data_IF_346069705226
#
_entry.id   IF_346069705226
#
_cell.length_a   1.000
_cell.length_b   1.000
_cell.length_c   1.000
_cell.angle_alpha   90.00
_cell.angle_beta   90.00
_cell.angle_gamma   90.00
#
_symmetry.space_group_name_H-M   'P 1'
#
loop_
_entity.id
_entity.type
_entity.pdbx_description
1 polymer ?
#
# COMPACT_ATOMS: atom_id res chain seq x y z
N UNK A 1 -3.34 -16.14 18.28
CA UNK A 1 -4.55 -17.13 17.53
C UNK A 1 -4.54 -16.86 16.33
N UNK A 2 -5.06 -18.49 15.79
CA UNK A 2 -4.71 -18.43 14.36
C UNK A 2 -6.36 -19.42 14.46
N UNK A 3 -6.36 -18.55 12.85
CA UNK A 3 -7.74 -19.89 12.86
C UNK A 3 -7.61 -19.84 11.24
N UNK A 4 -8.52 -21.39 10.76
CA UNK A 4 -9.22 -21.39 9.79
C UNK A 4 -10.42 -21.28 9.29
N UNK A 5 -10.32 -19.94 8.29
CA UNK A 5 -12.12 -19.56 8.27
C UNK A 5 -12.27 -18.16 8.21
N UNK A 6 -13.51 -17.67 8.10
CA UNK A 6 -13.43 -16.34 8.88
C UNK A 6 -13.49 -16.26 10.08
N UNK A 7 -13.42 -15.16 10.87
CA UNK A 7 -13.54 -14.65 12.17
C UNK A 7 -14.60 -13.50 12.51
N UNK A 8 -14.93 -13.61 13.61
CA UNK A 8 -16.15 -12.64 14.20
C UNK A 8 -15.83 -12.43 15.63
N UNK A 9 -15.37 -11.27 15.78
CA UNK A 9 -14.61 -10.61 17.01
C UNK A 9 -15.48 -9.80 17.92
N UNK A 10 -16.78 -10.09 18.71
CA UNK A 10 -18.26 -9.31 18.90
C UNK A 10 -17.41 -8.00 20.21
N UNK A 11 -16.05 -8.36 20.84
CA UNK A 11 -15.72 -7.34 21.55
C UNK A 11 -14.54 -6.36 20.50
N UNK A 12 -13.61 -5.79 21.88
CA UNK A 12 -12.48 -5.05 21.50
C UNK A 12 -11.54 -6.18 20.96
N UNK A 13 -10.43 -5.80 20.35
CA UNK A 13 -8.80 -6.52 19.70
C UNK A 13 -8.27 -5.13 20.80
N UNK A 14 -7.65 -6.04 21.63
CA UNK A 14 -6.90 -5.43 23.07
C UNK A 14 -5.31 -5.39 22.37
N UNK A 15 -4.55 -4.27 23.07
CA UNK A 15 -2.81 -4.12 22.61
C UNK A 15 -1.98 -5.60 23.02
N UNK A 16 -1.10 -5.50 22.39
CA UNK A 16 -0.58 -6.88 22.44
C UNK A 16 -1.09 -8.34 21.48
N UNK A 17 -2.52 -8.16 20.99
CA UNK A 17 -2.86 -9.46 20.40
C UNK A 17 -2.49 -9.44 19.46
N UNK A 18 -2.37 -10.96 18.62
CA UNK A 18 -2.24 -11.24 17.37
C UNK A 18 -3.07 -12.54 16.86
N UNK A 19 -3.73 -11.95 16.00
CA UNK A 19 -5.17 -12.32 15.29
C UNK A 19 -4.49 -12.82 14.12
N UNK A 20 -4.67 -13.87 13.78
CA UNK A 20 -4.73 -14.73 12.32
C UNK A 20 -5.71 -15.21 11.82
N UNK A 21 -6.94 -15.35 10.45
CA UNK A 21 -7.68 -15.54 9.97
C UNK A 21 -7.03 -16.53 8.37
N UNK A 22 -7.01 -17.43 7.86
CA UNK A 22 -7.08 -17.85 6.52
C UNK A 22 -8.38 -16.76 5.91
N UNK A 23 -9.49 -16.65 6.31
CA UNK A 23 -10.64 -16.19 5.47
C UNK A 23 -10.82 -14.37 6.01
N UNK A 24 -12.22 -13.98 6.27
CA UNK A 24 -12.48 -12.24 6.52
C UNK A 24 -12.39 -12.11 7.80
N UNK A 25 -12.18 -10.98 8.37
CA UNK A 25 -12.60 -10.89 9.62
C UNK A 25 -12.88 -9.49 10.35
N UNK A 26 -14.16 -10.26 10.91
CA UNK A 26 -15.05 -8.68 11.31
C UNK A 26 -14.86 -8.87 12.93
N UNK A 27 -14.63 -7.66 13.24
CA UNK A 27 -13.92 -6.46 14.57
C UNK A 27 -15.64 -5.83 14.86
N UNK A 28 -16.69 -6.03 15.63
CA UNK A 28 -17.79 -5.47 16.17
C UNK A 28 -16.68 -4.52 16.99
N UNK A 29 -16.26 -4.71 17.94
CA UNK A 29 -15.32 -3.69 18.51
C UNK A 29 -14.26 -2.60 18.18
N UNK A 30 -13.35 -2.12 18.96
CA UNK A 30 -12.37 -1.26 18.14
C UNK A 30 -10.90 -1.87 18.53
N UNK A 31 -10.00 -2.14 17.75
CA UNK A 31 -8.31 -2.73 17.53
C UNK A 31 -7.75 -1.31 17.99
N UNK A 32 -7.08 -1.47 19.29
CA UNK A 32 -6.29 -1.03 19.81
C UNK A 32 -4.27 -1.73 19.86
N UNK A 33 -3.45 -1.44 19.79
CA UNK A 33 -1.97 -2.40 19.74
C UNK A 33 -1.89 -3.20 19.62
N UNK A 34 -2.59 -3.33 18.27
CA UNK A 34 -2.57 -5.13 18.06
C UNK A 34 -2.18 -5.40 16.43
N UNK A 35 -1.96 -6.62 16.10
CA UNK A 35 -1.80 -7.12 14.56
C UNK A 35 -2.46 -8.62 14.48
N UNK A 36 -3.15 -8.09 13.52
CA UNK A 36 -4.12 -8.41 12.59
C UNK A 36 -3.96 -8.89 11.49
N UNK A 37 -4.34 -10.13 10.83
CA UNK A 37 -4.02 -10.72 9.46
C UNK A 37 -5.27 -11.31 8.82
N UNK A 38 -6.15 -10.76 7.75
CA UNK A 38 -6.73 -11.68 7.31
C UNK A 38 -6.52 -12.21 5.68
N UNK A 39 -6.87 -13.33 5.34
CA UNK A 39 -6.75 -13.52 4.17
C UNK A 39 -7.30 -13.31 3.33
N UNK A 40 -8.44 -13.00 3.61
CA UNK A 40 -10.16 -11.72 3.29
C UNK A 40 -9.89 -10.11 3.49
N UNK A 41 -11.11 -10.19 3.63
CA UNK A 41 -11.47 -8.60 3.80
C UNK A 41 -11.42 -8.61 5.52
N UNK A 42 -10.63 -7.20 5.79
CA UNK A 42 -11.05 -7.03 7.29
C UNK A 42 -12.17 -5.73 7.65
N UNK A 43 -13.08 -6.01 8.43
CA UNK A 43 -14.18 -4.91 8.94
C UNK A 43 -13.87 -4.79 10.65
N UNK A 44 -13.68 -3.34 10.74
CA UNK A 44 -13.89 -2.89 12.32
C UNK A 44 -14.59 -1.75 12.16
N UNK A 45 -15.57 -1.82 13.23
CA UNK A 45 -16.45 -1.50 13.28
C UNK A 45 -16.66 0.23 14.71
N UNK A 46 -15.57 -0.22 15.45
CA UNK A 46 -15.09 1.52 16.44
C UNK A 46 -14.09 2.47 15.82
N UNK A 47 -13.06 1.61 14.66
CA UNK A 47 -11.73 2.25 14.33
C UNK A 47 -10.71 1.42 14.99
N UNK A 48 -9.69 1.45 14.61
CA UNK A 48 -8.23 1.21 14.22
C UNK A 48 -7.01 2.28 15.26
N UNK A 49 -6.50 2.05 16.18
CA UNK A 49 -5.13 2.68 17.07
C UNK A 49 -4.10 1.72 17.22
N UNK A 50 -2.86 2.51 16.90
CA UNK A 50 -1.45 2.31 17.15
C UNK A 50 -1.64 0.48 16.73
N UNK A 51 -2.10 0.31 16.11
CA UNK A 51 -1.97 -1.42 15.10
C UNK A 51 -1.84 -1.50 13.93
N UNK A 52 -1.48 -2.73 13.23
CA UNK A 52 -1.23 -3.09 12.26
C UNK A 52 -2.12 -3.74 11.72
N UNK A 53 -2.53 -3.22 10.64
CA UNK A 53 -3.74 -4.71 10.13
C UNK A 53 -3.57 -4.81 8.62
N UNK A 54 -3.53 -6.07 8.51
CA UNK A 54 -3.36 -6.64 7.02
C UNK A 54 -4.28 -7.47 6.54
N UNK A 55 -4.78 -7.09 5.09
CA UNK A 55 -6.34 -7.61 4.35
C UNK A 55 -5.81 -8.15 2.85
N UNK A 56 -5.90 -9.61 2.73
CA UNK A 56 -5.75 -10.21 1.58
C UNK A 56 -4.06 -11.14 1.65
N UNK A 57 -4.06 -11.89 2.55
CA UNK A 57 -2.99 -12.79 3.41
C UNK A 57 -1.75 -12.25 2.44
N UNK A 58 -1.08 -13.19 1.69
CA UNK A 58 0.34 -12.96 0.97
C UNK A 58 0.15 -11.96 -0.10
N UNK A 59 -1.09 -11.62 -0.59
CA UNK A 59 -0.36 -10.36 -1.52
C UNK A 59 -0.76 -9.17 -0.77
N UNK A 60 -1.28 -8.74 0.89
CA UNK A 60 -0.77 -7.97 1.18
C UNK A 60 0.59 -7.82 1.78
N UNK A 61 1.31 -8.83 1.60
CA UNK A 61 2.68 -8.70 1.90
C UNK A 61 3.47 -8.14 0.96
N UNK A 62 2.28 -8.48 -0.42
CA UNK A 62 3.31 -8.42 -2.32
C UNK A 62 2.82 -6.73 -2.47
N UNK A 63 2.08 -6.78 -1.89
CA UNK A 63 1.11 -4.90 -2.32
C UNK A 63 2.33 -3.77 -2.65
N UNK A 64 3.28 -3.87 -1.88
CA UNK A 64 4.22 -2.79 -1.74
C UNK A 64 5.25 -3.11 -2.97
N UNK A 65 6.17 -4.19 -3.35
CA UNK A 65 7.09 -4.53 -3.79
C UNK A 65 6.80 -5.26 -4.90
N UNK A 66 5.69 -6.09 -5.77
CA UNK A 66 5.45 -6.34 -6.73
C UNK A 66 5.99 -5.35 -8.09
N UNK A 67 5.39 -4.19 -8.00
CA UNK A 67 5.38 -3.49 -9.13
C UNK A 67 7.23 -2.93 -9.25
N UNK A 68 7.86 -2.71 -8.15
CA UNK A 68 9.11 -3.00 -8.36
C UNK A 68 9.78 -4.52 -8.56
N UNK A 69 9.68 -5.32 -8.15
CA UNK A 69 9.62 -7.14 -8.70
C UNK A 69 9.35 -7.16 -10.21
N UNK A 70 8.40 -6.52 -11.06
CA UNK A 70 7.91 -6.38 -11.97
C UNK A 70 8.84 -5.71 -13.54
N UNK A 71 9.37 -4.49 -12.48
CA UNK A 71 10.36 -3.63 -13.22
C UNK A 71 11.46 -4.42 -13.24
N UNK A 72 12.24 -5.19 -11.76
CA UNK A 72 13.36 -6.26 -12.03
C UNK A 72 13.16 -7.23 -13.39
N UNK A 73 12.09 -7.44 -13.13
CA UNK A 73 12.08 -9.30 -14.30
C UNK A 73 11.86 -8.06 -15.49
N UNK A 74 11.65 -7.18 -15.61
CA UNK A 74 11.20 -6.17 -17.45
C UNK A 74 12.78 -6.28 -17.75
N UNK A 75 14.09 -5.81 -16.55
CA UNK A 75 15.33 -5.55 -16.69
C UNK A 75 16.20 -6.88 -17.17
N UNK A 76 15.72 -7.66 -16.04
CA UNK A 76 16.35 -8.97 -16.08
C UNK A 76 16.19 -10.15 -17.38
N UNK A 77 15.00 -10.21 -17.52
CA UNK A 77 14.14 -10.67 -19.07
C UNK A 77 15.32 -10.56 -20.26
N UNK A 78 15.45 -9.44 -20.71
CA UNK A 78 15.95 -8.98 -22.02
C UNK A 78 17.82 -9.39 -21.42
N UNK A 79 18.44 -9.09 -20.67
CA UNK A 79 20.08 -8.97 -20.02
C UNK A 79 20.07 -10.66 -20.47
N UNK A 80 18.82 -11.88 -19.58
CA UNK A 80 19.73 -13.08 -19.81
C UNK A 80 19.52 -13.63 -21.12
N UNK A 81 18.59 -13.38 -21.79
CA UNK A 81 18.35 -13.86 -23.16
C UNK A 81 19.78 -13.47 -24.00
N UNK A 82 19.87 -12.49 -24.19
CA UNK A 82 21.36 -12.24 -24.47
C UNK A 82 22.55 -12.58 -24.20
N UNK A 83 22.74 -12.45 -23.05
CA UNK A 83 23.47 -13.48 -22.40
C UNK A 83 23.82 -15.21 -23.26
N UNK A 84 22.58 -15.79 -22.88
CA UNK A 84 22.56 -17.32 -22.90
C UNK A 84 22.57 -17.28 -24.81
N UNK A 85 22.02 -16.26 -25.54
CA UNK A 85 22.61 -16.42 -27.30
C UNK A 85 23.83 -15.99 -27.59
N UNK A 86 24.47 -15.31 -26.60
CA UNK A 86 26.45 -15.41 -27.08
C UNK A 86 26.68 -16.57 -26.70
N UNK A 87 26.38 -17.86 -26.34
CA UNK A 87 26.64 -19.26 -26.04
C UNK A 87 26.22 -19.80 -26.84
N UNK A 88 25.50 -19.71 -27.63
CA UNK A 88 24.47 -20.53 -28.90
C UNK A 88 24.89 -20.56 -30.52
N UNK A 89 25.42 -19.38 -30.44
CA UNK A 89 26.37 -18.81 -32.45
C UNK A 89 27.63 -18.73 -32.10
N UNK A 90 27.87 -19.31 -33.45
CA UNK A 90 29.21 -19.18 -33.40
C UNK A 90 29.46 -17.96 -34.40
N UNK A 91 29.86 -16.77 -34.23
CA UNK A 91 30.30 -15.71 -34.99
C UNK A 91 31.19 -14.27 -33.59
N UNK A 92 32.46 -14.18 -34.19
CA UNK A 92 33.11 -13.87 -33.09
C UNK A 92 33.10 -11.90 -32.82
N UNK A 93 32.27 -11.45 -33.42
CA UNK A 93 32.20 -10.35 -33.85
C UNK A 93 31.01 -9.62 -34.01
N UNK A 94 30.07 -9.51 -33.01
CA UNK A 94 29.19 -8.58 -32.34
C UNK A 94 28.96 -8.36 -30.65
N UNK A 95 30.02 -8.16 -30.48
CA UNK A 95 30.37 -7.09 -29.09
C UNK A 95 28.74 -7.06 -28.76
N UNK A 96 28.59 -7.36 -27.86
CA UNK A 96 27.72 -6.48 -26.79
C UNK A 96 28.83 -6.12 -26.38
N UNK A 97 29.07 -4.80 -27.00
CA UNK A 97 29.74 -3.26 -26.37
C UNK A 97 30.09 -3.67 -24.97
N UNK A 98 30.79 -3.82 -24.31
CA UNK A 98 31.33 -3.53 -22.50
C UNK A 98 30.30 -3.04 -21.73
N UNK A 99 30.21 -1.72 -22.76
CA UNK A 99 29.20 -0.51 -22.40
C UNK A 99 27.46 -0.56 -22.63
N UNK A 100 27.43 -1.84 -23.35
CA UNK A 100 25.68 -2.04 -23.79
C UNK A 100 25.28 -2.91 -22.52
N UNK A 101 26.17 -3.96 -22.04
CA UNK A 101 26.66 -5.09 -20.99
C UNK A 101 26.06 -4.06 -19.65
N UNK A 102 27.30 -3.06 -19.58
CA UNK A 102 27.37 -2.25 -18.39
C UNK A 102 26.41 -1.23 -17.89
N UNK A 103 25.17 -1.10 -19.08
CA UNK A 103 24.60 -0.03 -18.68
C UNK A 103 23.40 -0.49 -18.86
N UNK A 104 23.07 -1.87 -18.84
CA UNK A 104 21.60 -2.50 -18.49
C UNK A 104 21.73 -3.45 -17.27
N UNK A 105 23.31 -3.45 -17.29
CA UNK A 105 23.09 -4.18 -15.31
C UNK A 105 23.22 -2.82 -14.52
N UNK A 106 23.38 -1.85 -14.91
CA UNK A 106 23.17 -0.25 -14.23
C UNK A 106 21.53 0.20 -14.34
N UNK A 107 20.75 -0.30 -15.10
CA UNK A 107 19.16 -0.36 -15.02
C UNK A 107 18.85 -1.14 -14.23
N UNK A 108 19.61 -2.60 -13.65
CA UNK A 108 19.11 -3.80 -13.11
C UNK A 108 19.27 -3.27 -11.53
N UNK A 109 20.63 -3.13 -11.21
CA UNK A 109 21.03 -2.50 -10.17
C UNK A 109 20.40 -1.65 -9.69
N UNK A 110 19.86 -0.59 -10.62
CA UNK A 110 18.62 0.88 -10.23
C UNK A 110 17.57 -0.08 -10.32
N UNK A 111 16.88 -1.06 -10.34
CA UNK A 111 15.99 -1.66 -10.30
C UNK A 111 15.70 -2.46 -9.19
N UNK A 112 16.78 -2.73 -8.61
CA UNK A 112 17.09 -4.06 -7.31
C UNK A 112 16.93 -2.86 -6.27
N UNK A 113 17.84 -1.73 -6.02
CA UNK A 113 18.18 -0.87 -4.88
C UNK A 113 16.48 -0.04 -4.42
N UNK A 114 16.86 -0.49 -3.30
CA UNK A 114 15.60 -0.06 -2.06
C UNK A 114 14.67 -0.90 -2.34
N UNK A 115 14.43 -2.34 -2.92
CA UNK A 115 13.34 -3.11 -2.95
C UNK A 115 12.95 -3.56 -1.76
N UNK A 116 13.86 -3.67 -0.48
CA UNK A 116 13.66 -4.12 1.09
C UNK A 116 13.92 -3.38 2.14
N UNK A 117 13.87 -2.50 1.74
CA UNK A 117 14.28 -1.04 2.33
C UNK A 117 13.13 -0.58 3.63
N UNK A 118 12.32 -0.84 3.23
CA UNK A 118 10.83 -0.45 4.03
C UNK A 118 10.38 -1.97 4.33
N UNK A 119 10.55 -2.69 4.67
CA UNK A 119 10.24 -4.38 5.38
C UNK A 119 9.76 -4.36 6.47
N UNK A 120 9.09 -3.39 6.86
CA UNK A 120 9.41 -3.20 8.76
C UNK A 120 8.23 -3.97 9.94
N UNK A 121 7.47 -5.19 9.03
CA UNK A 121 6.56 -6.02 9.81
C UNK A 121 6.85 -6.80 9.80
N UNK A 122 7.54 -8.14 11.09
CA UNK A 122 8.10 -8.96 11.35
C UNK A 122 7.10 -10.51 10.76
N UNK A 123 5.74 -10.19 10.35
CA UNK A 123 4.86 -11.24 9.37
C UNK A 123 5.40 -10.91 7.93
N UNK A 124 5.91 -9.30 7.47
CA UNK A 124 6.30 -9.49 6.03
C UNK A 124 7.71 -10.05 6.07
N UNK A 125 8.27 -9.96 6.87
CA UNK A 125 9.79 -10.80 6.70
C UNK A 125 9.98 -12.14 6.60
N UNK A 126 8.72 -12.83 7.32
CA UNK A 126 8.86 -14.40 7.14
C UNK A 126 8.40 -14.64 5.53
N UNK A 127 7.58 -13.79 5.28
CA UNK A 127 6.92 -13.96 3.62
C UNK A 127 7.83 -13.53 2.67
N UNK A 128 8.33 -12.63 2.67
CA UNK A 128 9.64 -12.18 1.77
C UNK A 128 10.80 -12.70 2.12
N UNK A 129 11.27 -12.85 3.11
CA UNK A 129 12.58 -13.62 3.55
C UNK A 129 13.12 -13.94 2.30
N UNK A 130 12.60 -15.19 1.77
CA UNK A 130 13.47 -16.00 1.04
C UNK A 130 13.35 -15.57 -0.64
N UNK A 131 12.72 -14.24 -0.93
CA UNK A 131 12.98 -13.29 -2.22
C UNK A 131 14.14 -12.47 -1.85
N UNK A 132 14.20 -12.03 -0.73
CA UNK A 132 15.20 -10.89 -0.52
C UNK A 132 16.38 -11.58 -0.36
N UNK A 133 16.51 -12.76 -0.31
CA UNK A 133 17.97 -13.50 -0.17
C UNK A 133 17.88 -13.62 -1.43
N UNK A 134 17.01 -13.90 -2.47
CA UNK A 134 17.67 -14.16 -3.59
C UNK A 134 18.02 -12.72 -4.48
N UNK A 135 17.21 -11.41 -4.07
CA UNK A 135 17.48 -10.57 -4.77
C UNK A 135 19.01 -10.03 -4.43
N UNK A 136 19.73 -10.03 -2.90
CA UNK A 136 20.57 -9.57 -2.32
C UNK A 136 21.90 -10.46 -2.97
N UNK A 137 21.50 -12.54 -3.68
CA UNK A 137 22.39 -12.82 -4.50
C UNK A 137 22.77 -12.22 -5.95
N UNK A 138 21.19 -11.78 -6.32
CA UNK A 138 21.17 -10.85 -7.87
C UNK A 138 22.10 -9.63 -7.18
N UNK A 139 21.97 -9.09 -6.19
CA UNK A 139 22.66 -7.61 -6.53
C UNK A 139 24.34 -7.98 -6.26
N UNK A 140 24.40 -8.80 -5.53
CA UNK A 140 26.20 -9.23 -5.41
C UNK A 140 26.93 -10.14 -6.54
N UNK A 141 25.66 -10.07 -7.69
CA UNK A 141 26.39 -10.80 -8.49
C UNK A 141 26.84 -9.80 -9.68
N UNK A 142 25.82 -8.21 -9.91
CA UNK A 142 25.85 -7.63 -10.42
C UNK A 142 26.81 -6.43 -9.63
N UNK A 143 27.29 -6.26 -8.76
CA UNK A 143 28.24 -5.51 -7.76
C UNK A 143 29.74 -6.32 -8.00
N UNK A 144 29.69 -7.22 -8.49
CA UNK A 144 31.45 -8.01 -8.90
C UNK A 144 31.38 -8.23 -10.38
N UNK A 145 30.64 -7.69 -11.44
CA UNK A 145 30.73 -7.55 -12.60
C UNK A 145 31.58 -6.29 -13.00
N UNK A 146 31.92 -5.09 -12.23
CA UNK A 146 32.92 -4.30 -12.33
C UNK A 146 33.80 -4.50 -12.03
N UNK A 147 34.71 -5.64 -11.63
CA UNK A 147 35.83 -6.38 -11.27
C UNK A 147 36.04 -7.40 -11.88
N UNK A 148 35.96 -7.86 -13.32
CA UNK A 148 36.75 -8.36 -14.10
C UNK A 148 36.76 -10.08 -13.94
N UNK A 149 35.60 -10.43 -13.58
CA UNK A 149 34.63 -12.14 -13.31
C UNK A 149 33.97 -12.23 -14.10
N UNK A 150 33.84 -13.37 -15.13
CA UNK A 150 33.19 -14.42 -15.88
C UNK A 150 31.78 -14.40 -14.77
N UNK A 151 30.41 -13.74 -15.73
CA UNK A 151 29.48 -13.92 -14.69
C UNK A 151 29.27 -15.67 -15.16
N UNK A 152 28.57 -16.60 -14.28
CA UNK A 152 28.32 -17.95 -14.45
C UNK A 152 26.88 -18.12 -14.96
N UNK A 153 26.80 -17.83 -15.97
CA UNK A 153 25.11 -18.00 -16.79
C UNK A 153 24.39 -19.25 -16.19
N UNK A 154 24.68 -20.04 -16.09
CA UNK A 154 23.76 -20.86 -15.03
C UNK A 154 23.33 -20.49 -13.88
N UNK A 155 23.95 -19.83 -12.87
CA UNK A 155 23.95 -19.10 -11.60
C UNK A 155 22.97 -17.81 -11.90
N UNK A 156 22.84 -17.35 -12.84
CA UNK A 156 22.22 -16.38 -13.34
C UNK A 156 20.59 -16.62 -14.06
N UNK A 157 20.55 -18.12 -14.52
CA UNK A 157 19.51 -18.21 -15.43
C UNK A 157 18.84 -19.39 -13.88
N UNK A 158 19.19 -19.37 -12.81
CA UNK A 158 18.61 -20.11 -11.61
C UNK A 158 18.02 -19.40 -11.11
N UNK A 159 18.82 -17.95 -10.77
CA UNK A 159 18.32 -16.64 -9.78
C UNK A 159 17.08 -16.50 -10.76
N UNK A 160 16.91 -16.21 -11.74
CA UNK A 160 15.88 -15.46 -12.56
C UNK A 160 14.94 -16.56 -12.71
N UNK A 161 14.99 -17.94 -12.49
CA UNK A 161 13.57 -18.75 -12.39
C UNK A 161 13.30 -18.59 -10.43
N UNK A 162 14.28 -18.13 -10.01
CA UNK A 162 13.52 -18.20 -8.83
C UNK A 162 12.58 -17.11 -8.79
N UNK A 163 12.81 -15.63 -9.10
CA UNK A 163 12.66 -14.61 -9.42
C UNK A 163 10.94 -14.62 -10.01
N UNK A 164 11.57 -15.34 -11.31
CA UNK A 164 10.07 -15.38 -11.81
C UNK A 164 9.47 -16.45 -11.08
N UNK A 165 9.92 -17.68 -10.16
CA UNK A 165 8.06 -17.72 -9.44
C UNK A 165 7.68 -17.50 -8.52
N UNK A 166 8.68 -16.26 -7.83
CA UNK A 166 7.96 -15.25 -7.06
C UNK A 166 6.93 -14.12 -7.75
N UNK A 167 7.47 -13.64 -8.72
CA UNK A 167 6.75 -13.11 -9.64
C UNK A 167 5.68 -13.62 -10.05
N UNK A 168 5.61 -14.99 -10.23
CA UNK A 168 4.21 -15.84 -10.44
C UNK A 168 3.24 -15.78 -9.35
N UNK A 169 3.62 -16.22 -8.71
CA UNK A 169 3.20 -16.44 -7.13
C UNK A 169 2.49 -14.81 -6.84
N UNK A 170 3.15 -13.53 -6.61
CA UNK A 170 2.80 -12.35 -6.59
C UNK A 170 1.46 -12.09 -7.67
N UNK A 171 1.65 -12.23 -8.80
CA UNK A 171 0.44 -12.19 -9.70
C UNK A 171 -0.52 -12.93 -8.85
N UNK A 172 -0.60 -14.11 -8.72
CA UNK A 172 -1.59 -14.64 -8.24
C UNK A 172 -2.10 -14.33 -7.30
N UNK A 173 -1.43 -13.91 -5.67
CA UNK A 173 -1.75 -13.44 -4.67
C UNK A 173 -2.37 -12.16 -5.03
N UNK A 174 -1.78 -11.39 -6.22
CA UNK A 174 -2.73 -10.68 -6.02
C UNK A 174 -4.13 -10.33 -6.52
N UNK A 175 -4.66 -11.38 -7.46
CA UNK A 175 -5.65 -11.67 -7.68
C UNK A 175 -6.87 -11.66 -7.22
N UNK A 176 -7.93 -10.66 -7.01
CA UNK A 176 -9.06 -10.48 -6.01
C UNK A 176 -8.91 -9.45 -4.91
N UNK A 177 -9.68 -8.14 -5.34
CA UNK A 177 -9.26 -7.17 -4.25
C UNK A 177 -9.65 -7.43 -2.61
N UNK A 178 -9.15 -7.16 -1.73
CA UNK A 178 -9.42 -6.98 -0.44
C UNK A 178 -9.11 -5.99 0.44
N UNK A 179 -10.39 -5.80 1.18
CA UNK A 179 -10.78 -4.15 1.52
C UNK A 179 -10.52 -4.17 3.46
N UNK A 180 -9.54 -3.31 3.29
CA UNK A 180 -9.86 -3.17 4.96
C UNK A 180 -10.93 -1.82 5.43
N UNK A 181 -12.07 -2.13 6.32
CA UNK A 181 -12.99 -1.04 6.59
C UNK A 181 -12.54 -0.76 7.79
N UNK A 182 -12.49 0.61 7.93
CA UNK A 182 -12.58 1.30 9.45
C UNK A 182 -13.44 2.42 9.52
N UNK A 183 -14.27 2.79 10.53
CA UNK A 183 -14.78 4.09 10.80
C UNK A 183 -13.73 5.31 10.69
N UNK A 184 -12.22 4.98 11.30
CA UNK A 184 -11.60 5.83 11.44
C UNK A 184 -9.91 5.04 12.01
N UNK A 185 -8.70 6.04 11.78
CA UNK A 185 -7.87 5.12 11.68
C UNK A 185 -6.52 6.57 12.17
N UNK A 186 -5.31 5.71 13.63
CA UNK A 186 -4.83 6.55 14.38
C UNK A 186 -3.83 5.72 14.65
N UNK A 187 -2.22 6.27 14.15
CA UNK A 187 -0.97 6.29 14.71
C UNK A 187 -0.49 4.34 14.60
N UNK A 188 -1.47 3.82 12.96
CA UNK A 188 -1.86 2.94 12.95
C UNK A 188 -0.92 2.43 11.15
N UNK A 189 -0.27 1.53 11.13
CA UNK A 189 -0.64 0.63 9.28
C UNK A 189 -1.37 -0.31 8.98
N UNK A 190 -1.98 0.28 7.86
CA UNK A 190 -2.87 -0.80 7.11
C UNK A 190 -2.62 -0.61 5.72
N UNK A 191 -2.73 -2.35 5.45
CA UNK A 191 -1.80 -2.90 4.38
C UNK A 191 -3.12 -3.87 3.55
N UNK A 192 -3.62 -3.76 2.30
CA UNK A 192 -5.04 -4.19 1.83
C UNK A 192 -4.31 -4.59 0.63
N UNK A 193 -4.31 -5.98 -0.02
CA UNK A 193 -4.08 -5.97 -1.30
C UNK A 193 -5.76 -6.28 -1.78
N UNK A 194 -6.19 -4.45 -2.16
CA UNK A 194 -7.21 -4.30 -2.99
C UNK A 194 -7.36 -2.36 -1.84
N UNK A 195 -8.35 -2.28 -1.50
CA UNK A 195 -9.21 -0.86 -1.18
C UNK A 195 -8.58 -1.07 0.58
N UNK A 196 -8.64 0.65 0.96
CA UNK A 196 -8.82 0.99 2.06
C UNK A 196 -9.82 2.20 2.28
N UNK A 197 -10.95 1.64 2.85
CA UNK A 197 -12.04 2.44 2.93
C UNK A 197 -12.00 3.12 4.68
N UNK A 198 -12.30 4.79 4.61
CA UNK A 198 -12.41 5.19 5.83
C UNK A 198 -13.45 5.85 5.94
N UNK A 199 -14.48 5.17 6.81
CA UNK A 199 -16.39 5.91 6.56
C UNK A 199 -16.55 7.14 7.63
N UNK A 200 -16.11 7.60 8.65
CA UNK A 200 -16.15 8.69 9.52
C UNK A 200 -14.42 9.74 9.35
N UNK A 201 -14.48 9.43 10.80
CA UNK A 201 -13.44 10.63 10.82
C UNK A 201 -12.16 11.15 10.02
N UNK A 202 -11.90 10.14 9.47
CA UNK A 202 -10.48 9.66 9.08
C UNK A 202 -9.47 8.93 9.41
N UNK A 203 -8.25 9.41 8.95
CA UNK A 203 -6.93 9.08 9.22
C UNK A 203 -5.66 10.00 9.59
N UNK A 204 -5.24 9.76 10.72
CA UNK A 204 -4.11 10.75 11.02
C UNK A 204 -2.86 9.60 11.69
N UNK A 205 -1.75 10.32 11.44
CA UNK A 205 -0.32 9.52 11.80
C UNK A 205 -0.50 8.37 11.30
N UNK A 206 -0.42 7.62 9.85
CA UNK A 206 -0.62 6.46 10.02
C UNK A 206 -0.36 5.89 8.38
N UNK A 207 0.18 4.54 8.36
CA UNK A 207 0.74 4.45 6.97
C UNK A 207 -0.23 3.49 6.50
N UNK A 208 -0.49 3.94 4.67
CA UNK A 208 -1.82 2.92 4.76
C UNK A 208 -1.09 2.71 3.04
N UNK A 209 -0.86 1.22 3.04
CA UNK A 209 -0.71 0.79 1.67
C UNK A 209 -1.80 -0.38 0.75
N UNK A 210 -2.30 0.36 -0.12
CA UNK A 210 -3.40 -0.29 -1.14
C UNK A 210 -3.07 -0.59 -2.30
N UNK A 211 -3.63 -1.60 -3.02
CA UNK A 211 -3.35 -2.42 -4.40
C UNK A 211 -4.04 -1.30 -5.10
N UNK A 212 -5.54 -0.97 -4.95
CA UNK A 212 -6.19 -0.23 -5.58
C UNK A 212 -6.33 0.96 -4.76
N UNK A 213 -8.00 1.30 -4.11
CA UNK A 213 -7.91 2.83 -3.98
C UNK A 213 -7.94 3.18 -2.24
N UNK A 214 -7.57 4.04 -2.08
CA UNK A 214 -7.62 4.74 -0.04
C UNK A 214 -8.80 6.21 -0.60
N UNK A 215 -10.06 5.48 0.32
CA UNK A 215 -11.06 6.46 0.18
C UNK A 215 -11.45 6.46 1.72
N UNK A 216 -11.54 8.17 1.98
CA UNK A 216 -11.45 8.86 2.91
C UNK A 216 -13.31 9.43 2.59
N UNK A 217 -14.41 8.69 3.28
CA UNK A 217 -15.79 8.91 3.13
C UNK A 217 -16.05 10.32 4.24
N UNK A 218 -17.16 10.62 4.01
CA UNK A 218 -18.03 11.81 4.14
C UNK A 218 -17.43 13.35 4.26
N UNK A 219 -17.97 13.79 4.48
CA UNK A 219 -17.82 15.67 4.60
C UNK A 219 -16.45 16.17 5.07
N UNK A 220 -16.07 14.83 5.94
CA UNK A 220 -15.21 15.50 7.19
C UNK A 220 -13.60 14.38 6.91
N UNK A 221 -13.85 13.50 5.75
CA UNK A 221 -12.91 12.11 5.48
C UNK A 221 -11.74 13.19 5.53
N UNK A 222 -10.59 13.24 6.59
CA UNK A 222 -9.46 13.78 6.48
C UNK A 222 -8.34 12.78 6.22
N UNK A 223 -6.93 13.06 5.62
CA UNK A 223 -5.80 12.70 5.46
C UNK A 223 -4.75 13.54 5.87
N UNK A 224 -4.36 12.92 7.13
CA UNK A 224 -3.47 13.79 7.64
C UNK A 224 -2.53 13.26 8.19
N UNK A 225 -0.94 13.92 8.33
CA UNK A 225 0.57 14.20 8.89
C UNK A 225 0.54 11.93 8.31
N UNK A 226 0.16 11.62 7.10
CA UNK A 226 0.27 10.13 7.31
C UNK A 226 0.89 9.80 5.69
N UNK A 227 1.31 8.64 5.49
CA UNK A 227 1.76 8.19 4.69
C UNK A 227 1.24 7.13 3.44
N UNK A 228 0.97 7.41 2.68
CA UNK A 228 -0.28 6.27 1.78
C UNK A 228 0.96 6.12 0.53
N UNK A 229 0.64 4.83 0.28
CA UNK A 229 1.27 3.89 -1.01
C UNK A 229 0.20 3.43 -1.53
N UNK A 230 -0.27 4.19 -3.55
CA UNK A 230 -1.37 3.76 -3.63
C UNK A 230 -1.37 2.97 -4.79
N UNK A 231 -2.08 2.40 -5.11
CA UNK A 231 -2.58 1.70 -6.98
C UNK A 231 -3.28 2.25 -7.83
N UNK A 232 -4.21 2.61 -7.56
CA UNK A 232 -5.64 3.19 -7.62
C UNK A 232 -5.71 4.71 -7.37
N UNK A 233 -6.51 5.01 -6.80
CA UNK A 233 -7.41 6.56 -6.50
C UNK A 233 -6.72 6.74 -4.78
N UNK A 234 -6.37 7.54 -4.56
CA UNK A 234 -6.59 8.62 -3.33
C UNK A 234 -7.99 9.62 -3.54
N UNK A 235 -8.91 9.63 -2.40
CA UNK A 235 -10.11 10.46 -2.42
C UNK A 235 -10.29 10.69 -0.71
N UNK A 236 -10.46 12.02 -0.38
CA UNK A 236 -10.22 12.61 0.79
C UNK A 236 -11.08 14.15 0.42
N UNK A 237 -11.76 14.26 1.48
CA UNK A 237 -12.10 15.70 1.62
C UNK A 237 -11.08 16.94 2.13
N UNK A 238 -10.37 16.77 2.79
CA UNK A 238 -9.32 17.42 2.90
C UNK A 238 -8.24 16.39 3.53
N UNK A 239 -6.69 16.73 2.94
CA UNK A 239 -5.66 16.23 3.09
C UNK A 239 -4.54 17.41 3.40
N UNK A 240 -3.52 17.19 3.78
CA UNK A 240 -2.24 17.87 5.08
C UNK A 240 -3.04 18.44 6.08
N UNK A 241 -2.02 19.16 6.77
CA UNK A 241 -2.30 19.78 7.86
C UNK A 241 -1.71 21.20 7.96
N UNK A 242 -2.21 22.38 7.90
CA UNK A 242 -1.06 23.59 8.57
C UNK A 242 0.13 23.06 8.97
N UNK A 243 0.11 22.71 10.59
CA UNK A 243 1.10 22.45 11.32
C UNK A 243 1.20 20.92 11.43
N UNK A 244 2.27 20.44 11.71
CA UNK A 244 2.40 19.12 12.04
C UNK A 244 3.84 17.89 10.82
N UNK A 245 3.79 17.29 10.23
CA UNK A 245 4.30 16.15 9.84
C UNK A 245 3.75 16.26 8.28
N UNK A 246 4.64 16.39 7.28
CA UNK A 246 3.71 16.64 5.79
C UNK A 246 3.10 14.91 5.88
N UNK A 247 1.65 15.53 4.93
CA UNK A 247 0.91 13.93 4.45
C UNK A 247 1.62 14.07 3.08
N UNK A 248 2.00 12.90 2.75
CA UNK A 248 2.55 12.36 1.41
C UNK A 248 2.24 11.06 0.64
N UNK A 249 1.62 11.31 -0.39
CA UNK A 249 0.93 10.08 -1.25
C UNK A 249 1.74 9.83 -2.66
N UNK A 250 2.05 8.29 -2.61
CA UNK A 250 2.77 7.97 -3.45
C UNK A 250 2.24 6.79 -4.54
N UNK A 251 2.32 6.86 -5.70
CA UNK A 251 1.41 6.50 -6.55
C UNK A 251 1.93 6.07 -8.01
N UNK A 252 1.54 5.03 -8.88
CA UNK A 252 1.97 4.09 -9.81
C UNK A 252 1.18 5.78 -11.10
N UNK A 253 1.70 5.75 -12.35
CA UNK A 253 0.71 6.15 -13.35
C UNK A 253 -0.56 6.52 -13.72
N UNK A 254 -1.10 5.29 -13.52
CA UNK A 254 -2.40 5.35 -13.21
C UNK A 254 -3.22 5.65 -12.13
N UNK A 255 -2.02 6.31 -10.68
CA UNK A 255 -3.01 7.01 -9.60
C UNK A 255 -3.29 8.63 -9.92
N UNK A 256 -4.59 8.30 -9.58
CA UNK A 256 -5.46 9.62 -9.36
C UNK A 256 -5.62 10.33 -7.95
N UNK A 257 -5.51 11.13 -7.29
CA UNK A 257 -5.78 11.93 -6.37
C UNK A 257 -6.72 12.97 -6.59
N UNK A 258 -7.73 12.69 -5.40
CA UNK A 258 -8.72 13.81 -5.26
C UNK A 258 -9.00 14.19 -3.87
N UNK A 259 -9.48 15.73 -4.01
CA UNK A 259 -9.47 16.01 -2.84
C UNK A 259 -9.99 17.57 -2.86
N UNK A 260 -11.53 17.90 -1.71
CA UNK A 260 -12.07 19.06 -2.09
C UNK A 260 -10.76 20.43 -0.95
N UNK A 261 -9.98 19.55 -0.02
CA UNK A 261 -8.62 20.60 0.22
C UNK A 261 -8.02 20.09 0.37
N UNK A 262 -6.37 20.96 0.45
CA UNK A 262 -5.46 20.40 0.11
C UNK A 262 -4.26 21.22 0.74
N UNK A 263 -3.71 21.25 2.18
CA UNK A 263 -2.82 21.91 2.93
C UNK A 263 -1.36 22.08 2.31
N UNK A 264 -0.65 23.07 2.48
CA UNK A 264 0.81 22.96 2.77
C UNK A 264 1.50 22.43 2.92
N UNK A 265 2.77 22.10 2.41
CA UNK A 265 3.52 20.80 3.24
C UNK A 265 3.23 19.41 2.45
N UNK A 266 1.46 19.26 1.95
CA UNK A 266 1.55 17.68 0.98
C UNK A 266 2.28 17.88 0.31
N UNK A 267 2.79 16.19 0.21
CA UNK A 267 3.83 15.46 -1.06
C UNK A 267 2.82 14.81 -1.91
N UNK A 268 2.73 15.04 -3.01
CA UNK A 268 2.55 13.85 -4.09
C UNK A 268 3.68 13.79 -4.90
N UNK A 269 3.87 12.06 -5.14
CA UNK A 269 4.91 11.71 -5.70
C UNK A 269 3.95 10.09 -6.60
N UNK A 270 4.04 10.89 -8.18
CA UNK A 270 3.11 10.16 -8.81
C UNK A 270 4.10 9.30 -10.11
N UNK A 271 4.55 8.32 -10.61
CA UNK A 271 5.57 7.31 -10.97
C UNK A 271 6.44 8.39 -11.19
N UNK A 272 7.04 8.54 -10.07
CA UNK A 272 8.87 9.23 -9.92
C UNK A 272 8.72 10.91 -9.85
N UNK A 273 7.29 11.53 -10.55
CA UNK A 273 7.10 12.73 -10.69
C UNK A 273 6.46 13.62 -9.17
N UNK A 274 6.94 14.47 -8.70
CA UNK A 274 6.91 15.07 -7.33
C UNK A 274 6.43 16.64 -7.37
N UNK A 275 4.89 16.76 -6.73
CA UNK A 275 4.84 17.73 -6.54
C UNK A 275 4.42 18.13 -5.09
N UNK A 276 4.67 19.41 -4.10
CA UNK A 276 4.74 20.02 -3.07
C UNK A 276 3.81 21.19 -3.13
N UNK A 277 2.79 20.88 -2.25
CA UNK A 277 1.80 22.06 -1.84
C UNK A 277 2.37 23.13 -0.82
N UNK A 278 2.17 24.32 -1.18
CA UNK A 278 3.28 25.48 -0.75
C UNK A 278 2.03 26.61 -0.32
N UNK A 279 0.67 26.37 -0.69
CA UNK A 279 -0.52 27.11 -0.12
C UNK A 279 -1.70 26.22 0.15
N UNK A 280 -2.72 26.30 0.47
CA UNK A 280 -3.51 26.18 0.26
C UNK A 280 -4.17 25.79 -0.76
N UNK A 281 -5.23 24.80 -1.35
CA UNK A 281 -5.61 24.43 -2.85
C UNK A 281 -6.76 23.81 -2.50
N UNK A 282 -8.11 24.04 -3.45
CA UNK A 282 -9.19 23.37 -3.17
C UNK A 282 -9.32 22.70 -4.25
N UNK A 283 -10.43 21.87 -4.44
CA UNK A 283 -10.99 21.12 -5.67
C UNK A 283 -9.80 20.39 -6.39
N UNK A 284 -9.04 19.71 -5.49
CA UNK A 284 -7.73 19.05 -6.31
C UNK A 284 -7.63 18.00 -6.48
N UNK A 285 -7.51 17.79 -8.25
CA UNK A 285 -7.22 16.74 -8.92
C UNK A 285 -6.26 16.56 -9.62
N UNK A 286 -5.63 15.47 -9.33
CA UNK A 286 -3.87 15.24 -9.69
C UNK A 286 -3.70 14.12 -10.13
N UNK A 287 -3.31 13.95 -11.33
CA UNK A 287 -2.50 12.83 -11.87
C UNK A 287 -1.71 12.87 -13.16
N UNK A 288 -1.17 12.29 -13.31
CA UNK A 288 -0.06 11.17 -14.58
C UNK A 288 -0.50 12.49 -16.10
N UNK A 289 0.18 12.67 -16.74
CA UNK A 289 -0.62 13.54 -18.12
C UNK A 289 -0.43 12.18 -19.04
N UNK A 290 -0.61 12.31 -20.75
CA UNK A 290 0.07 11.68 -21.44
C UNK A 290 1.58 11.74 -21.69
N UNK A 291 1.82 12.97 -22.13
CA UNK A 291 3.28 13.73 -21.49
C UNK A 291 3.82 12.59 -20.64
N UNK A 292 3.74 12.26 -19.20
CA UNK A 292 4.16 11.54 -18.14
C UNK A 292 4.45 13.20 -16.82
N UNK A 293 4.11 14.45 -17.60
CA UNK A 293 3.81 15.45 -16.41
C UNK A 293 3.26 15.28 -15.19
N UNK A 294 3.63 15.72 -14.10
CA UNK A 294 2.06 15.38 -12.97
C UNK A 294 1.48 16.81 -13.28
N UNK A 295 0.24 16.39 -13.73
CA UNK A 295 -1.21 17.58 -13.09
C UNK A 295 -1.44 18.18 -12.21
N UNK A 296 -1.58 19.10 -11.84
CA UNK A 296 -2.44 19.36 -10.53
C UNK A 296 -3.26 20.42 -11.30
N UNK A 297 -4.81 19.79 -11.22
CA UNK A 297 -5.76 20.93 -11.57
C UNK A 297 -6.41 21.06 -10.14
N UNK A 298 -6.27 22.52 -9.72
CA UNK A 298 -6.42 22.84 -8.45
C UNK A 298 -6.97 24.54 -8.51
N UNK A 299 -7.79 25.65 -7.45
CA UNK A 299 -7.96 26.66 -7.44
C UNK A 299 -7.32 27.07 -5.88
N UNK A 300 -6.06 27.71 -6.41
CA UNK A 300 -5.55 28.26 -4.86
C UNK A 300 -6.21 29.04 -4.05
N UNK A 301 -6.20 28.67 -2.74
CA UNK A 301 -6.74 29.78 -2.03
C UNK A 301 -6.02 30.36 -0.75
N UNK A 302 -5.72 32.07 -1.66
CA UNK A 302 -5.12 33.04 -1.42
C UNK A 302 -6.13 33.79 -0.17
N UNK A 303 -6.37 33.36 0.58
CA UNK A 303 -7.17 33.61 1.60
C UNK A 303 -6.31 33.44 2.86
N UNK A 304 -4.91 34.24 3.58
CA UNK A 304 -4.17 33.69 4.34
C UNK A 304 -4.99 34.21 5.35
N UNK A 305 -5.24 33.18 5.97
CA UNK A 305 -5.00 32.89 7.54
C UNK A 305 -5.28 31.49 8.35
N UNK A 306 -4.39 31.16 8.89
CA UNK A 306 -4.59 30.32 10.20
C UNK A 306 -5.84 30.64 10.97
N UNK A 307 -6.30 29.30 11.30
CA UNK A 307 -7.51 29.35 12.28
C UNK A 307 -6.84 29.65 13.99
N UNK A 308 -7.09 30.70 14.66
CA UNK A 308 -5.97 31.04 15.80
C UNK A 308 -5.81 29.75 16.47
N UNK A 309 -4.50 29.67 17.49
CA UNK A 309 -4.23 28.66 18.08
C UNK A 309 -4.94 28.79 19.06
N UNK A 310 -5.81 28.09 19.23
CA UNK A 310 -6.80 27.85 20.63
C UNK A 310 -8.32 27.11 20.50
N UNK A 311 -8.32 25.84 19.31
CA UNK A 311 -9.46 25.70 19.85
C UNK A 311 -9.11 23.80 20.15
N UNK A 312 -8.39 24.17 20.91
CA UNK A 312 -8.18 22.72 22.34
C UNK A 312 -9.74 21.71 21.64
N UNK A 313 -9.29 20.75 20.52
CA UNK A 313 -10.26 19.46 20.68
C UNK A 313 -10.19 18.27 21.48
N UNK A 314 -9.58 18.83 22.95
CA UNK A 314 -9.03 17.75 23.82
C UNK A 314 -10.56 18.13 24.98
N UNK A 315 -11.67 17.84 24.42
CA UNK A 315 -12.84 17.47 25.89
C UNK A 315 -14.14 17.88 24.63
N UNK A 316 -14.71 16.80 24.82
CA UNK A 316 -16.48 17.00 24.45
C UNK A 316 -16.91 15.29 24.32
N UNK A 317 -18.10 15.52 25.61
CA UNK A 317 -18.87 14.37 26.32
C UNK A 317 -19.39 13.55 25.18
N UNK A 318 -19.54 11.82 25.30
CA UNK A 318 -20.46 11.52 24.16
C UNK A 318 -22.05 11.24 24.62
N UNK A 319 -22.36 12.63 24.98
CA UNK A 319 -23.70 12.27 25.40
C UNK A 319 -25.15 13.06 24.15
N UNK A 320 -25.74 11.94 23.67
CA UNK A 320 -26.11 13.09 22.80
C UNK A 320 -26.74 11.61 21.66
N UNK A 321 -27.62 11.02 21.93
CA UNK A 321 -28.50 9.83 21.12
C UNK A 321 -28.71 10.72 19.63
N UNK A 322 -28.25 10.24 18.53
CA UNK A 322 -29.13 11.00 17.55
C UNK A 322 -29.45 9.26 16.58
N UNK A 323 -30.47 9.41 15.87
CA UNK A 323 -31.59 7.93 15.37
C UNK A 323 -30.65 7.48 14.71
N UNK A 324 -31.06 6.49 13.62
CA UNK A 324 -30.49 5.73 12.83
C UNK A 324 -30.56 6.39 11.46
N UNK A 325 -29.38 6.97 10.79
CA UNK A 325 -28.47 6.74 9.72
C UNK A 325 -28.43 5.76 9.09
N UNK A 326 -28.99 4.92 7.60
CA UNK A 326 -28.88 4.04 7.09
C UNK A 326 -26.75 4.17 6.62
N UNK A 327 -26.34 3.08 6.84
CA UNK A 327 -24.65 3.40 6.79
C UNK A 327 -24.41 3.71 5.04
N UNK A 328 -24.00 4.32 5.06
CA UNK A 328 -23.25 5.17 3.51
C UNK A 328 -22.49 3.74 2.87
N UNK A 329 -23.09 3.33 1.42
CA UNK A 329 -22.87 2.60 0.68
C UNK A 329 -21.65 2.88 -0.40
N UNK A 330 -20.72 2.72 -0.24
CA UNK A 330 -19.56 2.72 -0.70
C UNK A 330 -19.72 1.63 -2.16
N UNK A 331 -19.87 2.09 -3.31
CA UNK A 331 -19.16 1.74 -4.32
C UNK A 331 -17.77 1.70 -4.50
N UNK A 332 -17.10 0.78 -4.60
CA UNK A 332 -15.80 0.42 -5.33
C UNK A 332 -15.55 0.33 -6.38
N UNK A 333 -14.78 0.75 -7.34
CA UNK A 333 -14.67 0.71 -8.67
C UNK A 333 -14.87 -0.73 -8.98
N UNK A 334 -14.42 -1.63 -8.77
CA UNK A 334 -14.48 -3.19 -9.22
C UNK A 334 -16.31 -3.51 -8.63
N UNK A 335 -17.02 -3.13 -8.49
CA UNK A 335 -18.37 -3.24 -8.48
C UNK A 335 -18.46 -3.69 -7.31
N UNK A 336 -18.00 -4.40 -6.22
CA UNK A 336 -18.06 -4.56 -4.89
C UNK A 336 -18.72 -3.75 -4.08
N UNK A 337 -20.13 -4.09 -3.18
CA UNK A 337 -20.44 -3.06 -2.40
C UNK A 337 -20.46 -3.46 -1.14
N UNK A 338 -19.75 -2.31 -0.53
CA UNK A 338 -19.16 -3.09 0.84
C UNK A 338 -20.39 -2.60 1.61
N UNK A 339 -21.47 -3.16 2.62
CA UNK A 339 -22.51 -3.07 2.81
C UNK A 339 -21.94 -3.17 4.93
N UNK A 340 -21.81 -2.32 5.25
CA UNK A 340 -21.80 -2.47 7.16
C UNK A 340 -23.02 -2.97 7.22
N UNK A 341 -23.73 -4.09 7.05
CA UNK A 341 -25.04 -5.13 7.42
C UNK A 341 -24.80 -4.84 8.88
N UNK A 342 -25.41 -4.99 10.05
CA UNK A 342 -25.34 -5.26 11.13
C UNK A 342 -25.83 -6.92 10.57
N UNK A 343 -24.96 -8.00 11.16
CA UNK A 343 -25.22 -9.36 10.99
C UNK A 343 -26.58 -9.81 11.95
N UNK A 344 -27.71 -9.50 11.45
CA UNK A 344 -28.87 -10.09 12.22
C UNK A 344 -28.23 -11.71 12.73
N UNK A 345 -28.57 -11.30 14.12
CA UNK A 345 -28.80 -12.62 14.79
C UNK A 345 -29.69 -13.34 14.43
N UNK A 346 -28.94 -14.36 13.04
CA UNK A 346 -29.69 -15.65 13.12
C UNK A 346 -28.95 -16.89 14.47
N UNK A 347 -30.06 -17.16 14.98
CA UNK A 347 -29.59 -18.24 16.54
C UNK A 347 -29.52 -19.48 15.61
N UNK A 348 -28.44 -20.22 16.44
CA UNK A 348 -28.50 -21.37 17.05
C UNK A 348 -27.05 -21.63 18.15
N UNK A 349 -27.42 -22.08 19.20
CA UNK A 349 -26.60 -21.70 20.28
C UNK A 349 -25.61 -23.13 20.37
N UNK A 350 -24.23 -23.03 20.57
CA UNK A 350 -23.80 -23.87 21.29
C UNK A 350 -22.64 -23.63 22.59
N UNK A 351 -23.35 -23.35 23.64
CA UNK A 351 -22.61 -23.31 24.59
C UNK A 351 -21.63 -25.16 24.94
N UNK A 352 -20.03 -24.97 24.98
CA UNK A 352 -19.26 -25.75 25.59
C UNK A 352 -18.40 -25.27 26.28
N UNK A 353 -17.68 -26.01 27.12
CA UNK A 353 -16.74 -25.60 28.57
C UNK A 353 -15.74 -25.24 28.12
#
# INVERSE_FOLDING_TARGET
LSFDGDVVIRGNVLDGSKVRASGSMVIQGAVSGAHLVAGGDVIVHRGITRSEVYAGGEGAAFARIHRQLDRVMREFSPLLRKMLQARTGSDPLVSVTQDAAEFRFERLRAALSGLFDATESQWEQQILGPLEHAVRRLQRILDRTAVSQTVNVKDLADLYKSLLSWHGRMNGALTGARTILAPHVHNSRLVACGDIVITESGCCQSRLVATHDVLLQGDRGFLRASQVTVGGRVEAAEIGTYAGSPTAIEGAAETEVHAHTVHPGTVLKIAGETHRFTAIHRSVVARLASSGALEVSSVRDDSGQSPAPGVDLSSHNPGGARESATAPRVRLRHGRSLVAQPVLAGGDGVHGG
#
